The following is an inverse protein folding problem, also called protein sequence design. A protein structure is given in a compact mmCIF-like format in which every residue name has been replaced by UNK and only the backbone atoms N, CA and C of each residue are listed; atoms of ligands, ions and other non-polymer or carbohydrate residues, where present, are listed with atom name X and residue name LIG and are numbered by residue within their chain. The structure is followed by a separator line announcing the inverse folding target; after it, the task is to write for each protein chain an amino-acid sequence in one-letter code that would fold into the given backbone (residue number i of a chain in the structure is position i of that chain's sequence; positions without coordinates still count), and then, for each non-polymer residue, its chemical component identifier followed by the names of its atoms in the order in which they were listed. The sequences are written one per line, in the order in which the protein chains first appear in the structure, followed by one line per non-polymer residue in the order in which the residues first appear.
data_IF_344100126561
#
_entry.id   IF_344100126561
#
_cell.length_a   1.000
_cell.length_b   1.000
_cell.length_c   1.000
_cell.angle_alpha   90.00
_cell.angle_beta   90.00
_cell.angle_gamma   90.00
#
_symmetry.space_group_name_H-M   'P 1'
#
loop_
_entity.id
_entity.type
_entity.pdbx_description
1 polymer ?
#
# COMPACT_ATOMS: atom_id res chain seq x y z
N UNK A 1 -6.10 -37.15 -55.62
CA UNK A 1 -6.88 -38.32 -55.61
C UNK A 1 -5.79 -39.57 -55.03
N UNK A 2 -6.38 -40.06 -54.29
CA UNK A 2 -6.03 -41.80 -53.04
C UNK A 2 -5.77 -41.28 -52.16
N UNK A 3 -6.19 -41.34 -50.89
CA UNK A 3 -6.87 -42.92 -50.22
C UNK A 3 -7.03 -42.97 -48.92
N UNK A 4 -8.48 -42.88 -48.57
CA UNK A 4 -9.04 -42.82 -47.17
C UNK A 4 -8.29 -44.19 -46.12
N UNK A 5 -8.34 -43.60 -44.71
CA UNK A 5 -7.96 -44.81 -44.71
C UNK A 5 -8.52 -44.57 -43.16
N UNK A 6 -10.23 -45.39 -43.26
CA UNK A 6 -10.65 -45.32 -41.62
C UNK A 6 -10.00 -46.73 -41.43
N UNK A 7 -9.90 -47.48 -40.09
CA UNK A 7 -10.41 -48.71 -39.40
C UNK A 7 -10.39 -48.64 -37.98
N UNK A 8 -11.42 -48.92 -36.90
CA UNK A 8 -11.26 -49.37 -35.91
C UNK A 8 -10.53 -49.42 -34.88
N UNK A 9 -10.81 -48.67 -33.57
CA UNK A 9 -11.52 -49.33 -32.73
C UNK A 9 -11.09 -50.70 -31.05
N UNK A 10 -10.50 -49.91 -30.03
CA UNK A 10 -10.54 -50.78 -29.14
C UNK A 10 -10.25 -49.92 -28.13
N UNK A 11 -11.50 -50.77 -27.17
CA UNK A 11 -12.52 -50.44 -26.36
C UNK A 11 -11.57 -51.30 -25.37
N UNK A 12 -11.30 -51.14 -24.32
CA UNK A 12 -10.83 -51.75 -23.00
C UNK A 12 -11.27 -51.01 -21.69
N UNK A 13 -11.90 -51.48 -21.31
CA UNK A 13 -12.50 -51.00 -19.78
C UNK A 13 -12.08 -51.93 -18.86
N UNK A 14 -11.29 -51.27 -17.70
CA UNK A 14 -10.95 -51.74 -16.49
C UNK A 14 -11.13 -51.31 -15.53
N UNK A 15 -12.19 -51.68 -14.42
CA UNK A 15 -12.06 -50.97 -13.36
C UNK A 15 -11.09 -51.15 -12.23
N UNK A 16 -10.57 -50.52 -11.49
CA UNK A 16 -9.73 -50.42 -10.75
C UNK A 16 -9.74 -49.33 -9.20
N UNK A 17 -10.53 -49.51 -8.73
CA UNK A 17 -10.80 -48.68 -7.59
C UNK A 17 -10.15 -49.23 -6.34
N UNK A 18 -8.89 -48.90 -6.05
CA UNK A 18 -8.17 -48.89 -4.58
C UNK A 18 -7.67 -47.85 -4.35
N UNK A 19 -8.91 -46.50 -3.48
CA UNK A 19 -7.85 -45.67 -2.74
C UNK A 19 -6.89 -46.12 -1.95
N UNK A 20 -5.60 -45.64 -1.52
CA UNK A 20 -5.14 -45.40 -0.31
C UNK A 20 -4.20 -44.28 -0.65
N UNK A 21 -4.38 -43.05 0.10
CA UNK A 21 -4.11 -42.22 0.92
C UNK A 21 -2.95 -42.07 1.05
N UNK A 22 -2.16 -41.56 0.23
CA UNK A 22 -0.67 -41.07 0.67
C UNK A 22 -0.51 -39.72 0.49
N UNK A 23 -0.97 -38.97 1.67
CA UNK A 23 -0.44 -37.53 1.74
C UNK A 23 1.11 -37.42 0.95
N UNK A 24 1.19 -36.96 0.22
CA UNK A 24 2.35 -36.42 0.29
C UNK A 24 2.25 -35.02 0.66
N UNK A 25 1.48 -34.31 1.25
CA UNK A 25 1.41 -33.26 1.46
C UNK A 25 2.74 -31.66 1.40
N UNK A 26 2.54 -30.99 0.38
CA UNK A 26 2.25 -29.99 0.49
C UNK A 26 3.74 -29.24 0.88
N UNK A 27 4.99 -29.31 0.64
CA UNK A 27 6.09 -28.47 0.91
C UNK A 27 5.48 -27.16 -0.35
N UNK A 28 4.91 -26.37 0.33
CA UNK A 28 5.10 -24.92 -0.28
C UNK A 28 3.74 -24.49 -0.69
N UNK A 29 3.24 -24.41 0.12
CA UNK A 29 1.82 -23.24 0.76
C UNK A 29 0.97 -23.15 2.13
N UNK A 30 1.83 -22.38 2.70
CA UNK A 30 1.20 -22.01 4.05
C UNK A 30 2.14 -21.20 5.02
N UNK A 31 2.04 -20.07 5.30
CA UNK A 31 1.13 -18.96 5.60
C UNK A 31 0.99 -17.44 4.99
N UNK A 32 0.61 -16.75 3.98
CA UNK A 32 0.75 -15.37 4.34
C UNK A 32 0.22 -14.99 5.18
N UNK A 33 1.16 -13.93 5.86
CA UNK A 33 1.10 -13.36 7.58
C UNK A 33 -0.17 -12.73 7.34
N UNK A 34 -0.55 -13.86 8.87
CA UNK A 34 -1.74 -13.03 9.58
C UNK A 34 -1.53 -11.76 9.67
N UNK A 35 -2.82 -10.57 9.77
CA UNK A 35 -2.21 -9.08 10.53
C UNK A 35 -1.94 -9.77 12.05
N UNK A 36 -1.45 -8.61 12.78
CA UNK A 36 -1.09 -8.89 13.84
C UNK A 36 -2.81 -8.05 14.97
N UNK A 37 -2.61 -8.62 16.27
CA UNK A 37 -3.99 -8.24 16.72
C UNK A 37 -3.84 -6.38 16.39
N UNK A 38 -3.13 -5.41 16.35
CA UNK A 38 -3.53 -4.17 16.33
C UNK A 38 -3.47 -3.80 14.99
N UNK A 39 -2.76 -4.67 14.30
CA UNK A 39 -3.08 -4.29 12.63
C UNK A 39 -4.42 -4.61 12.14
N UNK A 40 -5.20 -5.59 12.66
CA UNK A 40 -6.48 -6.34 12.12
C UNK A 40 -7.06 -4.80 13.25
N UNK A 41 -7.14 -4.35 14.45
CA UNK A 41 -7.86 -3.27 14.36
C UNK A 41 -7.71 -2.15 13.88
N UNK A 42 -6.94 -1.55 13.21
CA UNK A 42 -6.73 -0.66 12.08
C UNK A 42 -7.35 -1.15 10.95
N UNK A 43 -7.45 -2.28 10.68
CA UNK A 43 -7.82 -2.50 9.07
C UNK A 43 -9.41 -2.42 9.21
N UNK A 44 -9.90 -3.18 10.37
CA UNK A 44 -11.31 -3.15 11.04
C UNK A 44 -11.45 -1.13 11.26
N UNK A 45 -11.30 -0.94 11.36
CA UNK A 45 -11.79 0.73 11.93
C UNK A 45 -11.81 1.51 10.53
N UNK A 46 -10.36 1.11 9.41
CA UNK A 46 -10.50 2.12 8.13
C UNK A 46 -11.71 1.72 7.54
N UNK A 47 -11.82 0.19 7.65
CA UNK A 47 -13.25 -0.05 6.44
C UNK A 47 -14.44 0.21 7.06
N UNK A 48 -14.39 0.43 8.70
CA UNK A 48 -15.92 0.93 9.22
C UNK A 48 -15.84 2.63 8.68
N UNK A 49 -14.67 3.49 8.80
CA UNK A 49 -15.03 4.60 8.60
C UNK A 49 -14.92 4.75 7.49
N UNK A 50 -14.02 3.99 6.15
CA UNK A 50 -14.61 4.06 4.79
C UNK A 50 -16.01 4.07 4.11
N UNK A 51 -16.90 3.54 5.14
CA UNK A 51 -18.13 3.53 4.97
C UNK A 51 -18.51 4.31 4.98
N UNK A 52 -18.34 5.15 5.87
CA UNK A 52 -19.38 6.69 6.11
C UNK A 52 -18.99 7.46 5.11
N UNK A 53 -19.63 8.40 4.35
CA UNK A 53 -19.56 9.18 3.36
C UNK A 53 -18.70 10.16 3.88
N UNK A 54 -18.03 10.60 3.20
CA UNK A 54 -17.02 11.36 2.62
C UNK A 54 -15.42 11.04 3.27
N UNK A 55 -15.73 10.16 3.63
CA UNK A 55 -14.51 9.98 4.41
C UNK A 55 -12.99 9.10 3.92
N UNK A 56 -12.03 9.11 4.47
CA UNK A 56 -10.99 8.50 3.38
C UNK A 56 -9.75 8.78 5.13
N UNK A 57 -9.87 8.81 5.54
CA UNK A 57 -8.97 8.60 7.45
C UNK A 57 -7.66 7.78 6.78
N UNK A 58 -6.86 8.33 6.59
CA UNK A 58 -5.12 7.64 6.24
C UNK A 58 -5.17 6.61 7.44
N UNK A 59 -4.01 5.74 7.27
CA UNK A 59 -3.43 4.88 8.55
C UNK A 59 -3.21 5.08 9.68
N UNK A 60 -2.01 5.93 9.76
CA UNK A 60 -1.89 6.83 10.29
C UNK A 60 -2.53 7.77 11.48
N UNK A 61 -3.89 8.37 10.84
CA UNK A 61 -5.03 8.27 11.27
C UNK A 61 -6.07 7.93 12.48
N UNK A 62 -6.28 6.85 11.90
CA UNK A 62 -6.99 5.61 12.17
C UNK A 62 -5.74 5.44 12.96
N UNK A 63 -4.58 4.97 13.06
CA UNK A 63 -3.93 4.41 14.58
C UNK A 63 -3.94 5.50 15.37
N UNK A 64 -4.24 7.22 15.21
CA UNK A 64 -3.73 7.74 16.03
C UNK A 64 -5.32 7.72 16.95
N UNK A 65 -6.03 7.55 16.33
CA UNK A 65 -7.95 7.29 16.56
C UNK A 65 -7.78 6.17 17.93
N UNK A 66 -7.20 5.42 17.69
CA UNK A 66 -6.91 3.81 18.69
C UNK A 66 -6.35 3.71 19.32
N UNK A 67 -5.29 5.20 19.49
CA UNK A 67 -3.84 5.08 20.91
C UNK A 67 -3.13 4.24 20.35
N UNK A 68 -2.70 3.86 19.05
CA UNK A 68 -1.62 3.21 18.68
C UNK A 68 -0.26 3.63 18.19
N UNK A 69 0.56 3.32 17.98
CA UNK A 69 1.86 4.22 17.40
C UNK A 69 3.06 3.12 16.43
N UNK A 70 3.51 3.63 15.78
CA UNK A 70 4.94 2.58 15.16
C UNK A 70 4.74 2.57 13.48
N UNK A 71 5.86 3.28 13.05
CA UNK A 71 6.09 2.62 11.51
C UNK A 71 5.87 1.24 11.12
N UNK A 72 6.30 0.36 11.95
CA UNK A 72 5.97 -0.93 11.78
C UNK A 72 4.95 -1.45 11.88
N UNK A 73 3.69 -0.86 12.46
CA UNK A 73 2.47 -1.94 12.29
C UNK A 73 1.79 -1.08 11.38
N UNK A 74 2.16 0.44 10.66
CA UNK A 74 1.77 1.42 9.78
C UNK A 74 1.87 0.63 8.67
N UNK A 75 3.31 -0.13 8.08
CA UNK A 75 3.45 -0.84 7.20
C UNK A 75 3.09 -1.94 6.75
N UNK A 76 2.73 -3.03 8.15
CA UNK A 76 2.20 -4.08 8.39
C UNK A 76 0.96 -3.96 7.22
N UNK A 77 -0.13 -2.96 8.14
CA UNK A 77 -1.03 -2.46 7.25
C UNK A 77 -1.54 -1.83 6.10
N UNK A 78 -0.54 -1.02 5.51
CA UNK A 78 -0.44 -0.80 4.08
C UNK A 78 0.38 -1.79 3.04
N UNK A 79 0.77 -3.20 3.74
CA UNK A 79 1.44 -4.11 3.08
C UNK A 79 -0.44 -5.26 3.01
N UNK A 80 -1.07 -4.93 3.92
CA UNK A 80 -2.04 -5.90 3.47
C UNK A 80 -3.19 -5.52 2.99
N UNK A 81 -3.19 -3.92 2.71
CA UNK A 81 -4.56 -3.30 1.94
C UNK A 81 -3.89 -3.29 0.81
N UNK A 82 -2.48 -3.45 0.62
CA UNK A 82 -2.31 -3.56 -1.37
C UNK A 82 -2.76 -5.04 -1.62
N UNK A 83 -2.19 -6.29 -0.81
CA UNK A 83 -3.12 -7.67 -1.08
C UNK A 83 -4.41 -7.29 -1.16
N UNK A 84 -5.01 -6.86 -0.62
CA UNK A 84 -6.56 -6.89 -0.13
C UNK A 84 -7.13 -5.51 -1.17
N UNK A 85 -7.37 -5.34 -1.98
CA UNK A 85 -7.81 -4.28 -2.32
C UNK A 85 -9.90 -4.22 -2.81
N UNK A 86 -9.97 -5.68 -2.15
CA UNK A 86 -11.66 -5.51 -2.25
C UNK A 86 -12.46 -5.32 -0.91
N UNK A 87 -11.16 -5.23 -0.03
CA UNK A 87 -12.56 -4.95 1.12
C UNK A 87 -12.96 -3.38 1.31
N UNK A 88 -12.41 -2.66 0.32
CA UNK A 88 -13.39 -1.24 0.41
C UNK A 88 -13.06 -0.96 -0.62
N UNK A 89 -14.54 0.13 -1.09
CA UNK A 89 -14.40 0.76 -2.63
C UNK A 89 -13.37 2.21 -2.53
N UNK A 90 -12.58 2.42 -1.41
CA UNK A 90 -11.92 3.51 -1.10
C UNK A 90 -10.78 2.30 -1.84
N UNK A 91 -10.05 1.69 -1.62
CA UNK A 91 -8.80 1.15 -1.81
C UNK A 91 -9.04 0.12 -3.79
N UNK A 92 -10.16 -0.07 -3.92
CA UNK A 92 -10.36 -0.63 -5.14
C UNK A 92 -10.22 0.80 -6.22
N UNK A 93 -10.82 1.99 -6.09
CA UNK A 93 -10.76 3.10 -6.85
C UNK A 93 -8.98 4.24 -6.49
N UNK A 94 -8.85 4.23 -5.48
CA UNK A 94 -7.27 4.78 -5.15
C UNK A 94 -6.50 4.23 -4.71
N UNK A 95 -6.30 2.85 -4.10
CA UNK A 95 -4.92 2.18 -4.35
C UNK A 95 -4.50 2.45 -2.57
N UNK A 96 -4.08 1.14 -2.17
CA UNK A 96 -3.37 1.66 -0.48
C UNK A 96 -2.37 2.78 -0.51
N UNK A 97 -1.56 2.82 -1.46
CA UNK A 97 -0.31 3.51 -1.44
C UNK A 97 -0.84 5.55 -0.57
N UNK A 98 -1.84 5.83 -1.18
CA UNK A 98 -2.84 6.82 -0.89
C UNK A 98 -3.33 6.78 0.47
N UNK A 99 -3.64 5.57 1.18
CA UNK A 99 -3.98 5.78 2.94
C UNK A 99 -3.05 5.92 4.02
N UNK A 100 -1.62 4.89 3.08
CA UNK A 100 -0.37 4.66 3.71
C UNK A 100 0.39 6.10 4.35
N UNK A 101 0.52 6.91 3.95
CA UNK A 101 1.39 8.18 4.25
C UNK A 101 0.26 9.10 5.11
N UNK A 102 0.54 9.76 6.29
CA UNK A 102 0.11 10.86 6.59
C UNK A 102 0.15 11.88 5.76
N UNK A 103 -0.81 12.97 6.23
CA UNK A 103 -0.89 14.56 6.08
C UNK A 103 0.33 15.12 6.22
N UNK A 104 1.06 14.92 7.04
CA UNK A 104 2.51 15.46 6.69
C UNK A 104 3.93 14.77 5.52
N UNK A 105 3.56 13.77 5.51
CA UNK A 105 4.17 12.98 4.58
C UNK A 105 3.71 13.11 3.03
N UNK A 106 2.59 13.02 3.06
CA UNK A 106 1.89 13.67 1.50
C UNK A 106 2.13 15.13 1.44
N UNK A 107 2.64 16.21 2.30
CA UNK A 107 3.32 17.65 1.47
C UNK A 107 4.52 17.26 1.55
N UNK A 108 5.21 16.56 2.51
CA UNK A 108 6.73 16.03 1.64
C UNK A 108 6.62 15.55 -0.02
N UNK A 109 6.22 14.32 -0.32
CA UNK A 109 5.41 13.79 -1.41
C UNK A 109 5.23 14.24 -2.80
N UNK A 110 4.55 15.49 -2.40
CA UNK A 110 4.02 16.70 -3.36
C UNK A 110 5.06 17.31 -3.38
N UNK A 111 6.10 18.26 -2.59
CA UNK A 111 6.99 18.88 -2.90
C UNK A 111 8.23 18.08 -3.69
N UNK A 112 8.67 17.02 -3.17
CA UNK A 112 9.68 15.83 -4.31
C UNK A 112 8.48 15.85 -5.78
N UNK A 113 7.84 15.47 -5.76
CA UNK A 113 7.37 14.75 -6.94
C UNK A 113 6.95 16.16 -8.11
N UNK A 114 7.02 17.55 -7.26
CA UNK A 114 6.57 18.75 -8.58
C UNK A 114 7.77 19.48 -8.47
N UNK A 115 8.76 19.44 -8.10
CA UNK A 115 10.53 19.70 -7.64
C UNK A 115 10.88 19.01 -9.06
N UNK A 116 10.44 17.73 -8.71
CA UNK A 116 11.27 16.63 -10.01
C UNK A 116 10.78 16.62 -11.11
N UNK A 117 9.30 16.89 -11.28
CA UNK A 117 8.87 16.86 -11.98
C UNK A 117 8.93 18.56 -13.24
N UNK A 118 9.22 19.72 -12.63
CA UNK A 118 9.51 20.85 -13.03
C UNK A 118 10.96 20.78 -13.13
N UNK A 119 11.87 20.26 -12.17
CA UNK A 119 13.40 20.82 -12.55
C UNK A 119 14.25 19.29 -12.94
N UNK A 120 13.91 18.46 -12.74
CA UNK A 120 14.38 17.23 -13.24
C UNK A 120 15.28 16.82 -12.24
N UNK A 121 15.65 17.25 -10.96
CA UNK A 121 16.20 16.63 -9.80
C UNK A 121 15.62 17.07 -8.42
N UNK A 122 15.89 16.34 -7.66
CA UNK A 122 15.72 16.58 -5.98
C UNK A 122 16.37 17.53 -5.44
N UNK A 123 15.40 18.64 -4.97
CA UNK A 123 15.87 18.99 -3.28
C UNK A 123 17.09 18.53 -2.96
N UNK A 124 17.68 19.37 -2.62
CA UNK A 124 18.63 18.93 -1.11
C UNK A 124 17.70 19.17 0.45
N UNK A 125 18.24 18.43 1.29
CA UNK A 125 17.70 18.14 2.30
C UNK A 125 17.72 19.56 2.81
N UNK A 126 18.22 20.58 2.86
CA UNK A 126 18.24 21.82 3.56
C UNK A 126 16.86 22.46 3.13
N UNK A 127 16.92 22.48 1.74
CA UNK A 127 15.93 22.92 0.42
C UNK A 127 14.27 22.10 1.07
N UNK A 128 14.29 21.55 0.92
CA UNK A 128 12.81 20.55 1.48
C UNK A 128 12.55 20.63 2.73
N UNK A 129 13.37 21.04 3.50
CA UNK A 129 13.08 21.19 5.08
C UNK A 129 12.77 22.37 4.94
N UNK A 130 13.17 23.21 4.48
CA UNK A 130 12.40 24.84 4.21
C UNK A 130 11.27 25.15 3.95
N UNK A 131 11.28 24.02 2.63
CA UNK A 131 9.92 24.17 1.47
C UNK A 131 8.84 23.56 2.47
N UNK A 132 9.16 22.54 2.99
CA UNK A 132 7.80 21.71 3.48
C UNK A 132 7.45 22.14 5.66
N UNK A 133 8.51 22.75 5.91
CA UNK A 133 8.62 23.41 7.26
C UNK A 133 8.82 22.46 8.08
N UNK A 134 9.82 21.70 8.33
CA UNK A 134 10.30 20.22 9.09
C UNK A 134 11.38 20.61 9.36
N UNK A 135 12.05 20.28 10.55
CA UNK A 135 13.49 19.91 11.20
C UNK A 135 14.00 19.28 10.18
N UNK A 136 14.82 19.08 9.48
CA UNK A 136 16.15 18.33 8.79
C UNK A 136 16.16 16.85 9.01
N UNK A 137 16.24 16.73 10.85
CA UNK A 137 16.23 15.44 11.31
C UNK A 137 14.64 14.52 11.18
N UNK A 138 13.78 15.26 11.80
CA UNK A 138 12.00 15.08 10.93
C UNK A 138 11.83 14.49 9.16
N UNK A 139 12.17 15.41 8.51
CA UNK A 139 12.12 15.12 7.25
C UNK A 139 13.18 13.50 7.21
N UNK A 140 14.30 13.62 7.79
CA UNK A 140 15.18 12.34 7.13
C UNK A 140 14.68 11.38 7.78
N UNK A 141 14.04 11.17 9.25
CA UNK A 141 13.11 10.31 9.38
C UNK A 141 12.04 9.55 8.84
N UNK A 142 11.20 10.67 8.18
CA UNK A 142 9.90 10.36 7.20
C UNK A 142 10.33 9.74 5.89
N UNK A 143 11.54 10.60 5.26
CA UNK A 143 11.72 10.17 3.66
C UNK A 143 12.98 8.78 3.91
N UNK A 144 12.95 8.17 5.42
CA UNK A 144 13.26 6.96 5.40
C UNK A 144 12.11 5.87 5.04
N UNK A 145 11.10 6.61 6.28
CA UNK A 145 9.66 5.23 6.19
C UNK A 145 9.40 5.86 5.09
N UNK A 146 9.34 6.90 4.02
CA UNK A 146 8.84 6.64 2.63
C UNK A 146 9.77 6.03 2.03
N UNK A 147 10.69 5.38 1.86
CA UNK A 147 11.53 4.78 1.59
C UNK A 147 11.50 3.12 1.80
N UNK A 148 10.37 3.13 2.92
CA UNK A 148 10.76 1.54 3.54
C UNK A 148 9.10 1.39 2.95
N UNK A 149 8.24 2.69 2.40
CA UNK A 149 6.93 2.46 2.29
C UNK A 149 6.93 1.67 0.62
N UNK A 150 7.96 2.06 0.45
CA UNK A 150 8.26 1.87 -1.28
C UNK A 150 7.98 3.56 -2.50
N UNK A 151 7.77 4.45 -2.05
CA UNK A 151 7.92 5.85 -2.90
C UNK A 151 8.65 6.64 -3.04
N UNK A 152 9.69 6.17 -1.88
CA UNK A 152 11.51 6.54 -2.13
C UNK A 152 12.36 4.71 -2.94
N UNK A 153 13.88 5.04 -3.36
CA UNK A 153 14.84 4.50 -3.31
C UNK A 153 16.25 4.84 -2.80
N UNK A 154 16.98 4.17 -1.98
CA UNK A 154 17.78 5.10 -1.64
C UNK A 154 18.51 4.73 -2.93
N UNK A 155 19.75 6.14 -2.78
CA UNK A 155 20.66 6.49 -4.14
C UNK A 155 21.65 7.23 -3.71
N UNK A 156 22.89 6.63 -3.20
CA UNK A 156 23.95 7.47 -2.37
C UNK A 156 24.93 8.98 -3.57
N UNK A 157 24.13 8.96 -4.55
CA UNK A 157 24.56 9.81 -5.50
C UNK A 157 23.37 10.66 -6.17
N UNK A 158 22.48 10.92 -4.91
CA UNK A 158 21.01 11.70 -4.62
C UNK A 158 21.22 13.16 -3.45
N UNK A 159 21.03 14.43 -3.92
CA UNK A 159 21.17 15.07 -3.04
C UNK A 159 20.55 15.12 -1.47
N UNK A 160 19.44 13.74 -1.37
CA UNK A 160 18.72 13.50 -0.27
C UNK A 160 19.00 12.26 0.12
N UNK A 161 20.20 11.44 -0.70
CA UNK A 161 20.21 10.01 -0.61
C UNK A 161 19.26 9.38 -0.65
N UNK A 162 18.39 9.71 -1.26
CA UNK A 162 17.21 9.01 -2.15
C UNK A 162 16.47 9.41 -3.55
N UNK A 163 16.22 8.65 -4.21
CA UNK A 163 15.38 9.65 -5.48
C UNK A 163 14.21 8.50 -5.84
N UNK A 164 13.33 9.35 -6.17
CA UNK A 164 11.97 8.38 -6.76
C UNK A 164 11.43 7.30 -7.35
N UNK A 165 10.71 6.28 -6.82
CA UNK A 165 10.68 5.14 -7.70
C UNK A 165 10.25 5.48 -9.24
N UNK A 166 10.47 4.41 -10.16
CA UNK A 166 9.74 4.80 -11.32
C UNK A 166 8.06 4.50 -11.60
N UNK A 167 7.65 4.32 -10.26
CA UNK A 167 5.56 4.59 -10.44
C UNK A 167 5.71 5.32 -9.01
N UNK A 168 6.23 6.63 -8.87
CA UNK A 168 6.07 7.42 -7.87
C UNK A 168 4.43 8.52 -8.31
N UNK A 169 4.47 8.35 -9.61
CA UNK A 169 3.05 8.85 -10.01
C UNK A 169 1.78 8.30 -9.83
N UNK A 170 1.83 7.06 -8.92
CA UNK A 170 0.62 6.03 -8.51
C UNK A 170 0.89 6.64 -6.84
N UNK A 171 1.36 7.20 -6.83
CA UNK A 171 1.40 8.08 -5.54
C UNK A 171 0.52 8.79 -5.24
N UNK A 172 -0.43 9.37 -4.53
CA UNK A 172 -1.08 10.88 -4.38
C UNK A 172 -2.30 10.88 -5.34
N UNK A 173 -2.84 9.74 -6.17
CA UNK A 173 -3.82 9.74 -6.15
C UNK A 173 -4.59 10.46 -7.76
N UNK A 174 -5.70 10.89 -8.35
CA UNK A 174 -5.81 11.97 -9.41
C UNK A 174 -5.92 13.42 -8.64
N UNK A 175 -6.07 13.56 -7.25
CA UNK A 175 -6.51 14.91 -6.60
C UNK A 175 -5.11 14.97 -5.86
N UNK A 176 -4.43 14.40 -6.69
CA UNK A 176 -2.70 14.42 -6.25
C UNK A 176 -2.19 14.60 -4.33
N UNK A 177 -2.79 15.65 -4.12
CA UNK A 177 -2.48 15.69 -2.57
C UNK A 177 -3.14 16.95 -1.77
N UNK A 178 -4.45 17.02 -1.94
CA UNK A 178 -5.75 17.78 -1.38
C UNK A 178 -6.18 16.95 -0.41
N UNK A 179 -5.65 16.69 1.03
CA UNK A 179 -6.81 16.09 2.14
C UNK A 179 -6.35 17.01 3.43
N UNK A 180 -7.41 16.77 3.60
CA UNK A 180 -7.89 17.77 5.43
C UNK A 180 -8.50 16.67 6.41
N UNK A 181 -7.70 16.81 7.52
CA UNK A 181 -8.63 16.28 8.82
C UNK A 181 -9.38 17.08 9.25
N UNK A 182 -10.45 16.49 9.35
CA UNK A 182 -11.87 17.01 9.61
C UNK A 182 -12.22 16.57 11.06
N UNK A 183 -13.05 17.73 12.03
CA UNK A 183 -13.05 17.31 13.08
C UNK A 183 -14.63 17.76 13.16
N UNK A 184 -15.41 17.00 13.66
CA UNK A 184 -16.93 16.94 14.23
C UNK A 184 -16.94 16.66 15.54
N UNK A 185 -18.01 17.84 16.23
CA UNK A 185 -17.90 17.57 17.16
C UNK A 185 -18.59 16.20 18.35
N UNK A 186 -18.16 15.74 18.96
CA UNK A 186 -18.28 14.29 19.42
C UNK A 186 -17.93 13.26 18.57
N UNK A 187 -17.09 13.61 17.23
CA UNK A 187 -16.83 12.53 16.79
C UNK A 187 -14.43 12.14 16.43
N UNK A 188 -14.68 11.39 16.34
CA UNK A 188 -12.97 11.07 16.27
C UNK A 188 -12.99 11.89 14.66
N UNK A 189 -11.33 12.89 14.58
CA UNK A 189 -11.35 13.45 13.51
C UNK A 189 -10.92 12.29 12.28
N UNK A 190 -11.35 12.83 11.06
CA UNK A 190 -11.13 11.55 10.05
C UNK A 190 -10.80 12.44 8.76
N UNK A 191 -10.04 11.66 7.92
CA UNK A 191 -9.58 12.57 6.93
C UNK A 191 -10.06 12.23 5.59
N UNK A 192 -10.33 13.26 4.58
CA UNK A 192 -11.28 13.82 3.31
C UNK A 192 -10.37 14.21 2.12
N UNK A 193 -11.13 13.60 1.07
CA UNK A 193 -10.02 14.59 0.00
C UNK A 193 -10.06 16.18 -0.85
#
# INVERSE_FOLDING_TARGET
MKRFSFVLLGLLLVLGVQSACRQTETQGEATRSELSADARKVVDYLVDDWNKKFRSTSIALAMQNLGLEGDALRLEVGDYLRQHTDLANNLKWWGANNYLLSNEEKIIAKYLITTFVGEKKLPTLQEASRAVGLPEARLSERLQFMAKAGFLKTASDSPLNYVLTEDYDTWGGPLRYNFHTVTVAGEKPFDVW
#
